data_IF_807914306795
#
_entry.id   IF_807914306795
#
_cell.length_a   1.000
_cell.length_b   1.000
_cell.length_c   1.000
_cell.angle_alpha   90.00
_cell.angle_beta   90.00
_cell.angle_gamma   90.00
#
_symmetry.space_group_name_H-M   'P 1'
#
loop_
_entity.id
_entity.type
_entity.pdbx_description
1 polymer ?
#
# COMPACT_ATOMS: atom_id res chain seq x y z
N UNK A 1 11.78 -34.23 26.99
CA UNK A 1 11.89 -33.28 25.43
C UNK A 1 10.57 -33.22 24.56
N UNK A 2 9.88 -32.73 25.06
CA UNK A 2 8.26 -33.06 24.29
C UNK A 2 8.46 -32.59 22.96
N UNK A 3 8.29 -32.91 22.30
CA UNK A 3 7.80 -32.31 20.89
C UNK A 3 6.94 -31.65 20.74
N UNK A 4 6.88 -30.12 20.98
CA UNK A 4 5.75 -29.59 19.95
C UNK A 4 5.35 -29.87 18.65
N UNK A 5 4.23 -30.59 18.73
CA UNK A 5 3.61 -30.64 17.51
C UNK A 5 3.20 -29.09 17.17
N UNK A 6 3.44 -28.02 15.95
CA UNK A 6 3.08 -26.95 15.51
C UNK A 6 1.86 -28.13 15.24
N UNK A 7 0.73 -27.27 14.80
CA UNK A 7 -0.53 -27.47 14.24
C UNK A 7 -0.53 -26.73 12.68
N UNK A 8 -0.51 -27.44 11.53
CA UNK A 8 -0.34 -27.12 10.54
C UNK A 8 -1.69 -26.33 10.08
N UNK A 9 -2.29 -25.73 11.02
CA UNK A 9 -3.17 -24.35 10.56
C UNK A 9 -2.60 -23.08 11.24
N UNK A 10 -1.65 -22.69 10.12
CA UNK A 10 -1.74 -21.57 9.65
C UNK A 10 -2.71 -21.07 9.21
N UNK A 11 -3.29 -19.86 9.56
CA UNK A 11 -4.43 -19.01 9.30
C UNK A 11 -4.30 -18.22 7.59
N UNK A 12 -4.72 -19.45 6.72
CA UNK A 12 -4.61 -19.19 5.33
C UNK A 12 -5.02 -17.74 5.26
N UNK A 13 -6.00 -16.83 5.61
CA UNK A 13 -7.06 -15.77 5.90
C UNK A 13 -5.63 -14.52 5.81
N UNK A 14 -4.79 -14.68 6.50
CA UNK A 14 -4.19 -13.29 6.65
C UNK A 14 -2.34 -13.84 6.20
N UNK A 15 -1.76 -13.06 5.32
CA UNK A 15 -0.54 -13.16 4.85
C UNK A 15 0.35 -11.78 5.38
N UNK A 16 1.45 -12.72 6.13
CA UNK A 16 2.62 -11.73 6.64
C UNK A 16 2.82 -10.89 5.24
N UNK A 17 3.33 -11.10 4.32
CA UNK A 17 3.66 -10.40 3.11
C UNK A 17 2.45 -9.91 1.79
N UNK A 18 1.28 -10.04 2.76
CA UNK A 18 0.37 -8.86 1.87
C UNK A 18 0.30 -7.44 1.78
N UNK A 19 0.47 -6.98 0.90
CA UNK A 19 0.63 -5.07 1.33
C UNK A 19 -1.06 -4.96 1.13
N UNK A 20 -2.31 -5.64 1.36
CA UNK A 20 -3.67 -5.13 1.91
C UNK A 20 -3.74 -4.71 3.25
N UNK A 21 -4.55 -4.19 3.79
CA UNK A 21 -4.93 -3.69 5.07
C UNK A 21 -5.56 -5.17 6.04
N UNK A 22 -4.52 -5.64 7.09
CA UNK A 22 -5.11 -6.48 7.74
C UNK A 22 -5.90 -6.20 9.19
N UNK A 23 -6.98 -6.50 9.90
CA UNK A 23 -7.78 -6.26 10.99
C UNK A 23 -6.51 -5.58 12.20
N UNK A 24 -5.04 -6.51 12.32
CA UNK A 24 -4.14 -5.96 12.78
C UNK A 24 -3.53 -4.48 12.73
N UNK A 25 -3.61 -4.23 11.01
CA UNK A 25 -3.28 -2.83 11.05
C UNK A 25 -4.11 -1.84 11.12
N UNK A 26 -5.12 -1.77 11.10
CA UNK A 26 -6.71 -1.27 11.80
C UNK A 26 -6.94 -1.00 13.25
N UNK A 27 -6.56 -1.83 13.65
CA UNK A 27 -6.48 -1.55 15.19
C UNK A 27 -5.18 -0.59 15.60
N UNK A 28 -4.06 -0.29 14.62
CA UNK A 28 -3.20 0.21 14.73
C UNK A 28 -3.43 1.79 14.21
N UNK A 29 -4.88 2.17 14.40
CA UNK A 29 -4.98 3.61 13.82
C UNK A 29 -4.76 5.10 15.23
N UNK A 30 -4.43 4.35 16.19
CA UNK A 30 -3.82 4.80 17.65
C UNK A 30 -2.21 4.25 17.49
N UNK A 31 -1.52 3.37 16.53
CA UNK A 31 -0.37 3.23 16.66
C UNK A 31 0.65 3.76 16.95
N UNK A 32 1.56 3.85 17.68
CA UNK A 32 2.65 4.90 18.13
C UNK A 32 3.91 4.43 16.83
N UNK A 33 3.65 3.52 16.06
CA UNK A 33 4.45 3.02 15.08
C UNK A 33 4.50 4.04 13.92
N UNK A 34 3.34 5.01 13.82
CA UNK A 34 3.00 5.83 12.94
C UNK A 34 3.72 7.02 13.06
N UNK A 35 4.59 8.09 11.79
CA UNK A 35 5.45 9.04 12.65
C UNK A 35 3.77 9.93 12.39
N UNK A 36 4.24 10.67 13.23
CA UNK A 36 3.17 11.85 13.39
C UNK A 36 3.39 13.58 13.05
N UNK A 37 4.87 13.90 12.46
CA UNK A 37 5.42 14.71 11.98
C UNK A 37 6.47 14.31 10.82
N UNK A 38 6.28 15.22 9.82
CA UNK A 38 7.10 15.23 8.65
C UNK A 38 8.76 14.78 8.99
N UNK A 39 9.65 15.34 10.04
CA UNK A 39 11.17 15.28 10.46
C UNK A 39 11.37 13.65 10.79
N UNK A 40 9.53 13.07 11.05
CA UNK A 40 9.82 11.87 11.38
C UNK A 40 9.41 10.52 10.19
N UNK A 41 8.98 11.07 9.49
CA UNK A 41 8.38 10.41 8.25
C UNK A 41 9.95 10.06 7.41
N UNK A 42 10.37 9.15 7.25
CA UNK A 42 12.05 8.44 6.60
C UNK A 42 11.13 8.18 5.55
N UNK A 43 12.19 8.57 4.10
CA UNK A 43 12.32 8.23 2.94
C UNK A 43 11.49 9.72 1.94
N UNK A 44 10.39 8.75 0.85
CA UNK A 44 9.73 9.61 -0.08
C UNK A 44 10.66 11.82 -0.37
N UNK A 45 11.93 11.53 -0.06
CA UNK A 45 12.09 13.27 0.25
C UNK A 45 11.63 13.89 -0.57
N UNK A 46 11.74 13.40 -1.91
CA UNK A 46 11.08 14.98 -2.79
C UNK A 46 9.36 14.65 -2.50
N UNK A 47 8.48 14.00 -2.28
CA UNK A 47 7.60 14.62 -1.97
C UNK A 47 6.74 15.38 -0.76
N UNK A 48 7.94 15.04 0.31
CA UNK A 48 8.15 15.24 1.51
C UNK A 48 8.49 16.94 1.68
N UNK A 49 9.76 17.04 0.53
CA UNK A 49 10.15 18.61 0.93
C UNK A 49 9.01 19.58 -0.29
N UNK A 50 7.96 18.92 -1.24
CA UNK A 50 7.26 19.66 -1.76
C UNK A 50 6.39 19.76 -0.52
N UNK A 51 5.75 19.08 0.05
CA UNK A 51 4.61 18.76 0.71
C UNK A 51 4.90 19.78 2.02
N UNK A 52 6.06 19.75 2.59
CA UNK A 52 6.41 20.95 3.73
C UNK A 52 6.51 22.41 2.84
N UNK A 53 7.13 22.52 1.78
CA UNK A 53 6.65 24.17 0.80
C UNK A 53 4.99 24.73 0.87
N UNK A 54 4.22 23.76 0.29
CA UNK A 54 2.71 23.95 0.11
C UNK A 54 2.34 23.88 1.78
N UNK A 55 2.42 23.31 2.92
CA UNK A 55 2.41 23.68 4.02
C UNK A 55 2.36 24.84 5.02
N UNK A 56 3.75 25.53 4.85
CA UNK A 56 4.17 25.86 4.89
C UNK A 56 3.69 27.63 4.27
N UNK A 57 3.44 27.90 2.83
CA UNK A 57 3.19 28.47 2.43
C UNK A 57 1.50 28.77 2.61
N UNK A 58 0.42 28.12 2.67
CA UNK A 58 -0.89 27.74 3.27
C UNK A 58 -0.99 28.41 4.15
N UNK A 59 0.12 28.06 5.47
CA UNK A 59 0.07 28.32 7.11
C UNK A 59 0.72 30.35 6.97
N UNK A 60 1.31 30.75 5.99
CA UNK A 60 1.35 32.29 6.17
C UNK A 60 0.65 32.48 5.36
N UNK A 61 -0.04 31.86 4.46
CA UNK A 61 -1.40 32.92 3.92
C UNK A 61 -2.82 33.19 4.78
N UNK A 62 -2.48 31.91 5.79
CA UNK A 62 -3.79 31.93 6.38
C UNK A 62 -5.16 31.03 5.59
N UNK A 63 -4.47 30.06 4.59
CA UNK A 63 -5.43 29.57 3.49
C UNK A 63 -5.26 28.07 4.00
N UNK A 64 -6.37 27.71 3.39
CA UNK A 64 -6.35 26.10 3.45
C UNK A 64 -5.58 25.34 2.24
N UNK A 65 -4.64 23.79 2.83
CA UNK A 65 -3.90 23.22 1.97
C UNK A 65 -4.44 23.20 0.31
N UNK A 66 -4.39 23.21 -0.71
CA UNK A 66 -4.73 22.28 -1.72
C UNK A 66 -5.22 21.00 -1.12
N UNK A 67 -6.04 20.55 -2.43
CA UNK A 67 -6.36 19.38 -2.23
C UNK A 67 -5.31 18.44 -2.74
N UNK A 68 -5.18 17.25 -2.27
CA UNK A 68 -3.97 16.34 -2.40
C UNK A 68 -4.37 15.23 -2.90
N UNK A 69 -3.77 14.46 -3.99
CA UNK A 69 -3.23 12.88 -4.63
C UNK A 69 -2.49 12.51 -3.81
N UNK A 70 -2.75 11.12 -3.20
CA UNK A 70 -1.62 10.54 -2.57
C UNK A 70 -1.74 9.31 -3.64
N UNK A 71 -0.54 8.91 -4.46
CA UNK A 71 -1.05 7.57 -4.92
C UNK A 71 0.26 6.76 -5.53
N UNK A 72 0.22 5.76 -5.62
CA UNK A 72 1.31 4.58 -5.52
C UNK A 72 0.98 3.28 -4.81
N UNK A 73 1.93 2.28 -5.16
CA UNK A 73 1.57 0.75 -4.28
C UNK A 73 1.13 0.92 -3.10
N UNK A 74 0.53 -0.38 -2.77
CA UNK A 74 -0.41 -0.38 -1.08
C UNK A 74 0.85 -0.55 -0.27
N UNK A 75 0.86 -0.06 0.89
CA UNK A 75 1.91 -0.13 2.22
C UNK A 75 2.89 1.07 2.39
N UNK A 76 2.70 2.01 1.53
CA UNK A 76 3.84 2.42 1.47
C UNK A 76 3.32 4.32 2.50
N UNK A 77 2.25 3.96 3.15
CA UNK A 77 2.19 5.19 4.36
C UNK A 77 1.09 6.33 3.88
N UNK A 78 0.62 5.90 2.63
CA UNK A 78 -0.53 7.32 2.25
C UNK A 78 -1.24 7.77 3.25
N UNK A 79 -2.04 7.09 4.14
CA UNK A 79 -2.78 7.08 5.23
C UNK A 79 -2.16 7.58 6.47
N UNK A 80 -0.50 7.54 6.53
CA UNK A 80 0.25 8.04 7.62
C UNK A 80 0.60 9.70 7.14
N UNK A 81 1.04 9.96 6.08
CA UNK A 81 0.93 10.93 5.29
C UNK A 81 0.33 11.81 5.50
N UNK A 82 -1.17 11.35 5.13
CA UNK A 82 -2.39 12.44 5.14
C UNK A 82 -2.41 12.58 6.70
N UNK A 83 -2.19 11.45 7.76
CA UNK A 83 -2.37 11.76 9.15
C UNK A 83 -1.23 13.06 9.43
N UNK A 84 0.13 13.10 9.09
CA UNK A 84 0.99 14.21 9.23
C UNK A 84 0.78 15.45 8.68
N UNK A 85 -0.06 15.72 7.32
CA UNK A 85 -0.86 16.67 6.83
C UNK A 85 -1.28 17.29 8.03
N UNK A 86 -2.53 16.80 8.21
CA UNK A 86 -3.12 17.43 9.34
C UNK A 86 -2.60 17.84 10.46
N UNK A 87 -1.84 16.70 11.45
CA UNK A 87 -1.15 17.26 12.15
C UNK A 87 -0.47 18.82 11.69
N UNK A 88 0.84 18.15 10.87
CA UNK A 88 1.51 19.73 10.60
C UNK A 88 0.32 20.79 10.22
N UNK A 89 -0.43 21.13 9.89
CA UNK A 89 -1.65 21.77 9.64
C UNK A 89 -2.26 22.48 10.37
N UNK A 90 -2.27 21.43 12.04
CA UNK A 90 -2.76 21.76 13.25
C UNK A 90 -4.22 21.44 13.30
N UNK A 91 -5.02 21.15 12.23
CA UNK A 91 -6.48 20.41 11.79
C UNK A 91 -6.65 19.21 12.55
N UNK A 92 -7.85 19.22 12.66
CA UNK A 92 -8.31 17.44 12.34
C UNK A 92 -8.88 16.67 11.53
N UNK A 93 -8.26 15.67 11.18
CA UNK A 93 -8.82 14.25 10.31
C UNK A 93 -9.76 13.48 10.24
N UNK A 94 -10.80 13.67 9.67
CA UNK A 94 -11.65 12.85 8.91
C UNK A 94 -11.46 11.59 8.00
N UNK A 95 -11.80 10.12 8.14
CA UNK A 95 -10.80 9.55 8.07
C UNK A 95 -12.25 8.37 7.18
N UNK A 96 -11.92 8.17 6.37
CA UNK A 96 -13.30 7.34 5.10
C UNK A 96 -12.28 6.59 3.46
N UNK A 97 -12.84 5.76 3.28
CA UNK A 97 -12.80 5.29 1.82
C UNK A 97 -13.79 5.19 0.80
N UNK A 98 -13.32 5.15 -0.51
CA UNK A 98 -14.16 4.83 -1.22
C UNK A 98 -15.43 3.94 -1.38
N UNK A 99 -15.28 2.57 -1.12
CA UNK A 99 -15.62 1.77 -0.75
C UNK A 99 -17.48 2.06 0.47
N UNK A 100 -16.44 2.53 1.37
CA UNK A 100 -17.47 3.17 2.34
C UNK A 100 -18.92 4.35 1.74
N UNK A 101 -18.17 5.07 0.92
CA UNK A 101 -19.60 5.82 0.39
C UNK A 101 -19.68 5.21 -0.87
N UNK A 102 -21.33 4.66 0.06
CA UNK A 102 -21.82 4.13 -1.33
C UNK A 102 -22.78 5.01 -2.30
N UNK A 103 -23.72 5.82 -1.44
CA UNK A 103 -24.13 6.85 -2.18
C UNK A 103 -23.69 8.36 -1.66
N UNK A 104 -24.80 9.83 -2.64
CA UNK A 104 -24.07 10.69 -2.52
C UNK A 104 -24.49 11.54 -0.93
N UNK A 105 -25.24 10.77 -0.57
CA UNK A 105 -26.01 11.16 1.22
C UNK A 105 -24.93 11.02 1.87
N UNK A 106 -23.82 9.91 1.71
CA UNK A 106 -22.88 9.66 2.71
C UNK A 106 -21.63 10.55 2.80
N UNK A 107 -21.35 11.41 1.14
CA UNK A 107 -20.65 11.79 1.38
C UNK A 107 -20.83 13.41 1.70
N UNK A 108 -22.20 14.06 1.21
CA UNK A 108 -22.97 15.00 2.00
C UNK A 108 -22.74 15.14 3.66
N UNK A 109 -23.16 14.18 4.18
CA UNK A 109 -23.22 13.71 5.91
C UNK A 109 -21.49 13.96 6.06
N UNK A 110 -20.79 13.49 5.46
CA UNK A 110 -19.32 13.76 6.00
C UNK A 110 -18.80 14.84 5.84
N UNK A 111 -19.21 15.96 4.68
CA UNK A 111 -18.64 17.10 4.00
C UNK A 111 -19.24 18.43 5.32
N UNK A 112 -20.30 18.14 5.50
CA UNK A 112 -21.49 19.03 6.30
C UNK A 112 -20.89 18.67 8.10
N UNK A 113 -19.79 17.99 8.42
CA UNK A 113 -19.46 18.20 9.42
C UNK A 113 -18.44 17.95 9.84
N UNK A 114 -17.24 18.50 8.86
CA UNK A 114 -16.24 19.49 8.84
C UNK A 114 -16.48 21.03 9.61
N UNK A 115 -15.27 20.90 10.20
CA UNK A 115 -15.11 22.16 10.63
C UNK A 115 -14.18 22.85 9.34
N UNK A 116 -13.91 24.40 9.65
CA UNK A 116 -13.04 25.20 8.90
C UNK A 116 -11.12 24.82 8.75
N UNK A 117 -11.21 24.54 7.96
CA UNK A 117 -9.64 23.97 8.23
C UNK A 117 -8.93 22.15 7.96
N UNK A 118 -10.62 21.50 8.27
CA UNK A 118 -10.09 20.36 8.57
C UNK A 118 -10.19 19.34 7.75
N UNK A 119 -9.26 17.95 7.44
CA UNK A 119 -8.78 17.32 6.10
C UNK A 119 -9.64 16.10 6.08
N UNK A 120 -10.36 15.71 5.00
CA UNK A 120 -11.01 14.71 4.48
C UNK A 120 -9.73 13.94 3.96
N UNK A 121 -9.48 12.49 4.40
CA UNK A 121 -8.69 11.36 3.94
C UNK A 121 -9.88 10.16 3.06
N UNK A 122 -9.56 10.53 2.02
CA UNK A 122 -10.35 8.93 1.29
C UNK A 122 -9.60 8.37 0.82
N UNK A 123 -10.00 7.13 1.44
CA UNK A 123 -9.15 5.73 0.74
C UNK A 123 -9.27 5.12 -0.34
N UNK A 124 -8.61 4.75 -1.61
CA UNK A 124 -8.98 3.93 -2.28
C UNK A 124 -9.91 5.02 -2.94
N UNK A 125 -9.98 6.12 -3.08
CA UNK A 125 -10.90 7.49 -4.14
C UNK A 125 -11.46 6.92 -5.50
N UNK A 126 -10.35 6.29 -6.03
CA UNK A 126 -10.65 5.70 -7.20
C UNK A 126 -12.15 4.57 -7.39
N UNK A 127 -12.55 4.24 -6.34
CA UNK A 127 -13.82 3.26 -5.93
C UNK A 127 -14.83 4.03 -5.90
N UNK A 128 -14.76 5.52 -5.75
CA UNK A 128 -16.40 6.18 -6.04
C UNK A 128 -16.84 5.74 -7.04
N UNK A 129 -18.61 5.87 -6.79
CA UNK A 129 -19.20 5.83 -7.55
C UNK A 129 -19.27 7.18 -8.44
N UNK A 130 -19.73 7.06 -9.67
CA UNK A 130 -19.44 8.15 -10.37
C UNK A 130 -20.70 9.45 -10.05
N UNK A 131 -21.82 9.32 -9.26
CA UNK A 131 -22.84 9.86 -8.97
C UNK A 131 -22.23 10.38 -6.98
N UNK A 132 -21.66 9.95 -6.83
CA UNK A 132 -20.44 10.32 -5.64
C UNK A 132 -19.66 11.51 -5.69
N UNK A 133 -19.13 11.31 -7.00
CA UNK A 133 -18.30 12.35 -7.34
C UNK A 133 -18.48 13.20 -8.13
N UNK A 134 -19.74 13.39 -8.75
CA UNK A 134 -20.25 14.41 -9.23
C UNK A 134 -21.20 15.53 -8.07
N UNK A 135 -21.04 14.94 -6.86
CA UNK A 135 -21.26 15.93 -5.91
C UNK A 135 -19.59 16.19 -4.95
N UNK A 136 -18.33 15.96 -5.19
CA UNK A 136 -17.50 15.92 -5.01
C UNK A 136 -16.93 16.75 -5.57
N UNK A 137 -17.24 16.55 -6.85
CA UNK A 137 -16.49 18.31 -7.82
C UNK A 137 -16.96 19.62 -7.41
N UNK A 138 -18.28 20.16 -6.79
CA UNK A 138 -17.88 21.23 -6.22
C UNK A 138 -17.76 21.31 -4.78
N UNK A 139 -18.18 20.29 -4.17
CA UNK A 139 -17.51 20.79 -2.98
C UNK A 139 -15.90 20.84 -2.43
N UNK A 140 -15.38 20.70 -3.92
CA UNK A 140 -13.85 20.51 -3.86
C UNK A 140 -13.61 22.41 -4.58
N UNK A 141 -14.32 23.15 -5.38
CA UNK A 141 -14.18 24.23 -6.37
C UNK A 141 -14.67 25.20 -5.49
N UNK A 142 -16.25 25.02 -5.08
CA UNK A 142 -16.81 26.31 -4.59
C UNK A 142 -17.35 25.91 -2.97
N UNK A 143 -16.34 25.21 -2.48
CA UNK A 143 -16.78 24.60 -0.95
C UNK A 143 -18.33 24.75 -0.92
N UNK A 144 -19.34 24.22 -1.90
CA UNK A 144 -20.54 24.47 -1.71
C UNK A 144 -21.18 22.57 -2.10
N UNK A 145 -22.43 22.23 -1.66
CA UNK A 145 -23.22 21.38 -2.36
C UNK A 145 -24.38 21.49 -2.37
N UNK A 146 -24.96 21.01 -3.97
CA UNK A 146 -26.48 21.20 -3.78
C UNK A 146 -27.08 20.06 -4.00
N UNK A 147 -28.10 20.09 -3.12
CA UNK A 147 -29.04 19.06 -2.42
C UNK A 147 -30.30 19.12 -3.16
N UNK A 148 -31.20 18.25 -4.03
CA UNK A 148 -32.04 18.22 -5.01
C UNK A 148 -32.87 18.04 -3.92
N UNK A 149 -34.25 18.47 -3.49
CA UNK A 149 -35.58 18.05 -2.54
C UNK A 149 -36.45 18.04 -3.23
N UNK A 150 -37.29 17.13 -3.49
CA UNK A 150 -38.73 17.05 -3.95
C UNK A 150 -38.65 15.59 -5.35
N UNK A 151 -39.92 16.08 -5.93
CA UNK A 151 -40.10 14.97 -7.54
C UNK A 151 -40.35 15.45 -8.24
N UNK A 152 -39.99 15.75 -9.70
CA UNK A 152 -41.04 16.60 -10.85
C UNK A 152 -41.03 17.60 -11.06
N UNK A 153 -42.02 18.71 -10.51
CA UNK A 153 -41.68 20.27 -11.24
C UNK A 153 -42.06 20.67 -9.24
N UNK A 154 -41.88 19.58 -8.67
CA UNK A 154 -41.95 20.47 -7.23
C UNK A 154 -40.09 19.83 -6.86
N UNK A 155 -39.03 19.47 -7.16
CA UNK A 155 -37.71 19.48 -7.01
C UNK A 155 -37.60 21.14 -7.33
N UNK A 156 -36.45 20.89 -5.44
CA UNK A 156 -36.03 22.64 -5.64
C UNK A 156 -34.27 21.87 -5.31
N UNK A 157 -33.60 22.51 -5.91
CA UNK A 157 -32.19 22.73 -5.22
C UNK A 157 -31.64 24.23 -4.08
N UNK A 158 -31.20 23.47 -3.46
CA UNK A 158 -30.58 23.85 -1.96
C UNK A 158 -29.67 24.07 -1.99
N UNK A 159 -28.33 24.61 -2.62
CA UNK A 159 -27.33 25.32 -2.18
C UNK A 159 -26.59 25.80 -0.77
N UNK A 160 -25.99 24.50 -0.26
CA UNK A 160 -25.31 24.51 0.83
C UNK A 160 -24.11 25.14 1.18
N UNK A 161 -23.68 26.05 1.16
CA UNK A 161 -22.11 26.19 1.30
C UNK A 161 -21.23 25.49 2.58
N UNK A 162 -20.21 25.10 2.26
CA UNK A 162 -19.32 23.60 3.63
C UNK A 162 -18.53 24.37 4.06
N UNK A 163 -17.84 24.55 5.03
CA UNK A 163 -16.92 24.83 5.55
C UNK A 163 -15.31 24.90 4.84
N UNK A 164 -14.25 25.99 4.55
CA UNK A 164 -13.22 25.38 3.81
C UNK A 164 -12.52 23.98 4.40
N UNK A 165 -12.46 23.07 3.28
CA UNK A 165 -11.38 22.22 3.74
C UNK A 165 -10.30 21.40 3.14
N UNK A 166 -9.28 20.61 2.87
CA UNK A 166 -8.51 20.08 2.28
C UNK A 166 -8.96 18.69 2.28
N UNK A 167 -9.21 18.02 0.87
CA UNK A 167 -9.37 16.83 0.78
C UNK A 167 -8.01 16.39 -0.11
N UNK A 168 -7.76 15.33 0.91
CA UNK A 168 -6.81 14.47 1.18
C UNK A 168 -7.41 12.67 0.42
N UNK A 169 -7.07 12.95 -1.45
CA UNK A 169 -7.40 11.41 -1.69
C UNK A 169 -5.90 10.46 -2.29
N UNK A 170 -6.19 9.29 -1.74
CA UNK A 170 -5.38 7.92 -1.84
C UNK A 170 -6.19 6.99 -3.08
N UNK A 171 -4.77 6.13 -3.65
CA UNK A 171 -5.28 5.62 -4.84
C UNK A 171 -4.03 4.32 -4.91
N UNK A 172 -4.22 3.51 -5.23
CA UNK A 172 -3.11 2.71 -5.78
C UNK A 172 -3.33 2.39 -7.04
N UNK A 173 -4.09 2.73 -7.86
CA UNK A 173 -5.00 2.73 -9.32
C UNK A 173 -5.21 4.33 -10.03
N UNK A 174 -4.33 5.19 -9.94
CA UNK A 174 -4.17 6.60 -10.09
C UNK A 174 -5.20 6.40 -11.79
N UNK A 175 -4.94 5.55 -12.75
CA UNK A 175 -4.91 5.68 -13.94
C UNK A 175 -6.69 5.10 -13.98
N UNK A 176 -7.20 4.98 -12.98
CA UNK A 176 -8.86 4.65 -12.84
C UNK A 176 -9.53 5.86 -12.43
N UNK A 177 -8.77 6.87 -11.81
CA UNK A 177 -9.60 8.25 -11.45
C UNK A 177 -10.02 8.76 -13.00
N UNK A 178 -11.38 9.57 -12.80
CA UNK A 178 -11.57 10.36 -13.60
C UNK A 178 -10.75 11.32 -14.43
N UNK A 179 -10.80 11.92 -14.95
CA UNK A 179 -10.30 13.21 -15.40
C UNK A 179 -10.53 14.84 -14.84
N UNK A 180 -12.13 14.73 -14.94
CA UNK A 180 -12.45 15.59 -13.50
C UNK A 180 -12.12 15.90 -12.32
N UNK A 181 -11.84 14.33 -12.03
CA UNK A 181 -11.71 14.05 -10.55
C UNK A 181 -10.24 14.45 -9.95
N UNK A 182 -8.97 14.39 -10.73
CA UNK A 182 -8.04 14.58 -10.63
C UNK A 182 -7.28 15.27 -11.29
N UNK A 183 -7.99 16.36 -12.02
CA UNK A 183 -7.95 17.73 -12.56
C UNK A 183 -7.84 18.64 -11.69
N UNK A 184 -8.63 18.48 -10.45
CA UNK A 184 -8.94 19.30 -8.98
C UNK A 184 -7.98 19.18 -8.20
N UNK A 185 -7.25 18.02 -7.92
CA UNK A 185 -6.15 17.91 -7.09
C UNK A 185 -5.13 19.23 -7.06
N UNK A 186 -4.77 20.16 -6.71
CA UNK A 186 -3.24 21.25 -7.01
C UNK A 186 -2.45 20.41 -6.54
N UNK A 187 -2.48 19.68 -5.46
CA UNK A 187 -1.04 18.72 -5.39
C UNK A 187 -1.26 17.26 -5.56
N UNK A 188 -0.16 16.50 -6.15
CA UNK A 188 -0.43 15.25 -6.77
C UNK A 188 0.72 14.70 -6.51
N UNK A 189 1.18 13.70 -5.32
CA UNK A 189 1.99 13.17 -5.10
C UNK A 189 2.82 11.74 -5.48
N UNK A 190 3.44 11.35 -5.88
CA UNK A 190 3.55 9.61 -5.94
C UNK A 190 4.87 9.13 -4.86
N UNK A 191 3.91 8.35 -4.31
CA UNK A 191 4.88 7.52 -3.79
C UNK A 191 5.49 6.20 -3.86
N UNK A 192 7.19 6.07 -4.17
CA UNK A 192 7.51 5.14 -4.33
C UNK A 192 7.88 4.50 -3.33
N UNK A 193 8.65 2.79 -3.91
CA UNK A 193 8.93 2.04 -2.94
C UNK A 193 9.94 2.39 -2.40
N UNK A 194 10.27 1.89 -1.17
CA UNK A 194 11.49 2.30 -0.26
C UNK A 194 12.40 1.82 -0.26
N UNK A 195 13.66 2.09 -0.49
CA UNK A 195 15.17 1.08 -0.29
C UNK A 195 15.16 0.08 1.36
N UNK A 196 15.96 -0.68 0.68
CA UNK A 196 16.33 -1.67 2.00
C UNK A 196 16.77 -0.58 3.08
N UNK A 197 17.96 0.36 2.94
CA UNK A 197 18.56 1.16 3.74
C UNK A 197 17.52 2.20 4.77
N UNK A 198 16.32 2.80 3.57
CA UNK A 198 15.54 3.23 4.28
C UNK A 198 14.01 2.61 5.29
N UNK A 199 14.15 1.66 4.83
CA UNK A 199 13.79 0.38 5.68
C UNK A 199 13.76 -0.24 7.09
N UNK A 200 15.21 -0.36 6.79
CA UNK A 200 16.30 -0.88 7.88
C UNK A 200 15.75 0.88 8.94
N UNK A 201 15.94 1.82 8.16
CA UNK A 201 15.78 3.07 9.76
C UNK A 201 14.12 3.01 10.40
N UNK A 202 13.15 2.40 9.52
CA UNK A 202 11.71 2.30 9.72
C UNK A 202 11.70 1.17 10.54
N UNK A 203 12.68 0.50 10.49
CA UNK A 203 12.57 -1.17 10.85
C UNK A 203 13.40 -0.92 12.25
N UNK A 204 14.56 -0.08 12.45
CA UNK A 204 15.20 0.18 13.99
C UNK A 204 14.11 1.50 14.51
N UNK A 205 14.02 2.35 14.33
CA UNK A 205 12.87 3.08 14.64
C UNK A 205 11.75 2.23 15.65
N UNK A 206 11.15 1.22 14.57
CA UNK A 206 9.83 0.68 14.89
C UNK A 206 10.25 -0.41 16.58
N UNK A 207 11.36 -0.73 16.07
CA UNK A 207 12.22 -1.78 16.71
C UNK A 207 12.41 -0.46 18.43
N UNK A 208 12.56 0.42 18.34
CA UNK A 208 12.90 1.50 19.61
C UNK A 208 11.33 1.58 20.28
N UNK A 209 10.77 1.95 19.19
CA UNK A 209 8.87 2.11 19.57
C UNK A 209 8.63 0.80 21.11
N UNK A 210 9.11 -0.33 20.26
CA UNK A 210 8.54 -1.71 20.96
C UNK A 210 8.97 -2.10 21.79
N UNK A 211 10.42 -1.66 22.21
CA UNK A 211 11.18 -1.70 23.59
C UNK A 211 12.11 -3.06 23.21
N UNK A 212 12.54 -3.24 21.65
CA UNK A 212 13.21 -4.58 20.88
C UNK A 212 14.75 -3.94 20.57
N UNK A 213 15.65 -4.73 20.76
CA UNK A 213 17.20 -4.73 21.07
C UNK A 213 16.91 -5.39 19.38
N UNK A 214 18.04 -4.65 18.71
CA UNK A 214 17.86 -4.91 16.99
C UNK A 214 19.40 -4.42 16.47
N UNK A 215 20.15 -5.19 16.09
CA UNK A 215 21.36 -4.87 15.54
C UNK A 215 21.39 -4.76 13.95
N UNK A 216 21.73 -3.50 13.27
CA UNK A 216 21.29 -2.85 11.89
C UNK A 216 21.52 -3.98 11.09
N UNK A 217 22.23 -4.88 10.54
CA UNK A 217 22.56 -6.26 10.01
C UNK A 217 21.23 -6.85 10.10
N UNK A 218 20.39 -7.08 11.21
CA UNK A 218 19.23 -7.47 11.51
C UNK A 218 17.71 -7.08 10.84
N UNK A 219 18.25 -5.94 10.98
CA UNK A 219 17.31 -4.79 10.43
C UNK A 219 17.28 -4.66 8.89
N UNK A 220 18.36 -4.65 8.40
CA UNK A 220 18.84 -4.40 7.03
C UNK A 220 18.37 -5.76 6.84
N UNK A 221 18.65 -7.21 6.82
CA UNK A 221 18.18 -8.18 6.37
C UNK A 221 16.40 -8.45 6.53
N UNK A 222 15.55 -7.95 7.37
CA UNK A 222 14.32 -7.64 7.73
C UNK A 222 13.60 -6.32 6.69
N UNK A 223 14.37 -5.54 6.50
CA UNK A 223 14.37 -4.51 5.60
C UNK A 223 14.21 -5.10 3.92
N UNK A 224 15.19 -6.14 3.60
CA UNK A 224 15.33 -6.90 2.10
C UNK A 224 14.76 -7.39 1.85
N UNK A 225 13.74 -8.20 2.59
CA UNK A 225 12.34 -9.36 2.66
C UNK A 225 10.96 -8.75 2.32
N UNK A 226 11.16 -7.01 2.72
CA UNK A 226 10.08 -6.41 2.93
C UNK A 226 9.36 -6.00 1.25
N UNK A 227 9.77 -6.34 0.38
CA UNK A 227 8.85 -5.52 -0.54
C UNK A 227 8.93 -4.28 -0.96
N UNK A 228 10.03 -3.93 -0.05
CA UNK A 228 9.79 -2.25 -0.58
C UNK A 228 8.76 -1.41 0.59
N UNK A 229 8.44 -1.92 1.07
CA UNK A 229 7.11 -1.53 1.78
C UNK A 229 7.36 -1.25 3.62
N UNK A 230 7.34 -0.11 3.82
CA UNK A 230 7.02 0.02 5.53
C UNK A 230 5.98 -0.91 6.39
N UNK A 231 4.88 -1.07 5.32
CA UNK A 231 3.38 -2.23 6.29
C UNK A 231 4.26 -3.69 6.61
N UNK A 232 4.89 -3.63 5.94
CA UNK A 232 5.43 -5.49 5.84
C UNK A 232 7.05 -5.32 6.40
N UNK A 233 7.70 -4.65 6.39
CA UNK A 233 8.50 -4.31 7.24
C UNK A 233 8.04 -4.71 8.75
N UNK A 234 7.23 -3.84 8.95
CA UNK A 234 6.54 -3.72 10.55
C UNK A 234 5.96 -4.70 10.82
N UNK A 235 5.37 -5.74 10.01
CA UNK A 235 5.02 -6.85 9.98
C UNK A 235 6.23 -8.34 10.51
N UNK A 236 7.41 -7.83 9.33
CA UNK A 236 7.87 -8.59 9.92
C UNK A 236 8.78 -8.54 10.85
N UNK A 237 8.61 -7.44 11.12
CA UNK A 237 10.15 -6.83 12.38
C UNK A 237 9.26 -7.59 13.86
N UNK A 238 7.75 -7.45 13.98
CA UNK A 238 7.25 -8.35 14.87
C UNK A 238 6.87 -9.92 15.01
N UNK A 239 7.00 -10.44 13.96
CA UNK A 239 7.18 -11.96 14.20
C UNK A 239 8.79 -12.03 14.10
N UNK A 240 9.27 -11.50 13.46
CA UNK A 240 10.85 -12.14 14.38
C UNK A 240 11.41 -11.67 15.61
N UNK A 241 10.65 -10.58 16.03
CA UNK A 241 10.89 -10.50 17.46
C UNK A 241 9.91 -11.87 18.15
N UNK A 242 9.52 -12.23 17.86
CA UNK A 242 8.58 -13.15 18.94
C UNK A 242 9.49 -14.53 18.68
N UNK A 243 10.30 -15.06 17.77
CA UNK A 243 11.23 -15.77 17.35
C UNK A 243 12.79 -15.62 17.94
N UNK A 244 13.00 -13.92 17.77
CA UNK A 244 14.08 -13.59 18.81
C UNK A 244 13.83 -13.63 20.51
N UNK A 245 13.15 -13.39 21.11
CA UNK A 245 11.92 -13.84 22.68
C UNK A 245 12.76 -15.11 23.22
N UNK A 246 12.18 -15.87 22.34
CA UNK A 246 12.75 -17.70 22.39
C UNK A 246 13.77 -18.09 21.90
N UNK A 247 15.13 -17.53 21.41
CA UNK A 247 16.13 -17.95 20.56
C UNK A 247 17.72 -17.13 20.93
N UNK A 248 17.13 -16.14 20.90
CA UNK A 248 18.16 -15.27 21.54
C UNK A 248 17.78 -14.07 22.67
N UNK A 249 17.36 -14.31 23.18
CA UNK A 249 17.61 -13.49 24.85
C UNK A 249 16.56 -12.51 24.55
N UNK A 250 16.10 -12.11 23.16
CA UNK A 250 15.16 -10.90 22.90
C UNK A 250 16.15 -9.97 22.16
N UNK A 251 16.95 -10.29 21.45
CA UNK A 251 18.25 -9.40 20.82
C UNK A 251 17.54 -9.98 18.84
N UNK A 252 17.50 -9.03 18.23
CA UNK A 252 17.47 -9.36 16.96
C UNK A 252 19.01 -9.06 16.23
N UNK A 253 19.54 -10.46 16.04
CA UNK A 253 20.44 -10.20 15.37
C UNK A 253 20.79 -10.55 13.34
N UNK A 254 21.87 -10.38 12.75
CA UNK A 254 21.16 -10.85 11.72
C UNK A 254 21.10 -12.30 11.33
N UNK A 255 21.68 -13.14 11.99
CA UNK A 255 21.33 -14.85 12.33
C UNK A 255 19.80 -15.18 12.68
N UNK A 256 19.57 -14.63 13.76
CA UNK A 256 17.93 -14.22 13.95
C UNK A 256 17.16 -14.17 13.02
N UNK A 257 17.47 -12.95 12.76
CA UNK A 257 16.27 -12.23 11.74
C UNK A 257 16.24 -13.49 10.37
N UNK A 258 17.41 -13.95 9.52
CA UNK A 258 17.62 -14.87 8.61
C UNK A 258 16.46 -16.05 9.11
N UNK A 259 17.18 -16.61 10.32
CA UNK A 259 16.44 -18.09 10.89
C UNK A 259 14.61 -17.90 10.92
N UNK A 260 14.49 -16.64 11.52
CA UNK A 260 12.71 -16.39 11.41
C UNK A 260 12.52 -16.33 10.19
N UNK A 261 12.79 -15.37 9.42
CA UNK A 261 12.75 -14.99 7.89
C UNK A 261 12.70 -16.97 7.33
N UNK A 262 13.71 -17.84 7.17
CA UNK A 262 13.33 -18.68 6.71
C UNK A 262 12.20 -19.35 7.11
N UNK A 263 12.14 -19.62 8.57
CA UNK A 263 11.16 -20.71 8.99
C UNK A 263 9.70 -20.09 8.70
N UNK A 264 9.65 -18.55 8.32
CA UNK A 264 7.95 -17.86 7.89
C UNK A 264 8.28 -18.64 6.51
N UNK A 265 9.02 -19.38 5.90
CA UNK A 265 9.08 -19.34 4.51
C UNK A 265 9.22 -18.01 3.49
N UNK A 266 9.94 -16.69 3.92
CA UNK A 266 10.17 -16.06 3.06
C UNK A 266 11.74 -15.69 2.86
N UNK A 267 11.36 -15.87 1.77
CA UNK A 267 12.88 -15.97 0.69
C UNK A 267 13.52 -14.53 0.78
N UNK A 268 15.02 -14.59 -0.03
CA UNK A 268 15.52 -13.53 -0.06
C UNK A 268 14.87 -12.22 -0.72
N UNK A 269 14.29 -12.46 -1.28
CA UNK A 269 13.35 -11.43 -2.32
C UNK A 269 11.54 -11.01 -1.53
N UNK A 270 11.89 -11.76 -0.61
CA UNK A 270 10.70 -11.56 0.26
C UNK A 270 9.59 -12.36 -0.72
N UNK A 271 9.80 -13.02 -1.33
CA UNK A 271 8.96 -14.09 -1.91
C UNK A 271 8.12 -15.07 -0.76
N UNK A 272 6.98 -15.31 -0.21
CA UNK A 272 6.54 -16.53 0.40
C UNK A 272 6.20 -17.96 -0.29
N UNK A 273 5.94 -18.91 0.49
CA UNK A 273 5.17 -20.62 -0.24
C UNK A 273 4.14 -19.94 -1.46
N UNK A 274 3.29 -18.67 -1.16
CA UNK A 274 2.17 -18.70 -2.02
C UNK A 274 2.54 -18.30 -3.53
N UNK A 275 3.79 -17.46 -3.49
CA UNK A 275 3.88 -16.61 -4.62
C UNK A 275 5.34 -17.21 -5.44
N UNK A 276 6.15 -18.88 -5.00
CA UNK A 276 6.80 -19.35 -5.37
C UNK A 276 5.58 -20.75 -6.01
N UNK A 277 4.64 -20.88 -5.26
CA UNK A 277 3.45 -21.78 -5.87
C UNK A 277 2.69 -21.41 -6.39
N UNK A 278 2.52 -20.12 -6.91
CA UNK A 278 2.02 -19.25 -8.41
C UNK A 278 2.89 -19.58 -9.38
N UNK A 279 4.56 -18.98 -9.38
CA UNK A 279 5.58 -18.95 -10.10
C UNK A 279 6.28 -20.59 -10.47
N UNK A 280 6.01 -21.79 -9.92
CA UNK A 280 5.89 -23.27 -10.25
C UNK A 280 4.95 -23.56 -10.68
N UNK A 281 3.53 -23.22 -10.30
CA UNK A 281 2.24 -23.46 -11.33
C UNK A 281 2.53 -23.02 -12.89
N UNK A 282 2.57 -22.01 -12.59
CA UNK A 282 2.95 -21.51 -14.50
C UNK A 282 4.27 -22.36 -14.98
N UNK A 283 4.89 -22.75 -14.48
CA UNK A 283 6.20 -23.65 -15.23
C UNK A 283 5.68 -24.86 -15.43
N UNK A 284 5.30 -25.30 -14.22
CA UNK A 284 5.48 -26.73 -14.27
C UNK A 284 3.82 -27.52 -15.11
N UNK A 285 2.76 -26.78 -15.46
CA UNK A 285 1.70 -26.73 -15.62
C UNK A 285 1.18 -26.50 -17.20
N UNK A 286 1.84 -24.92 -17.39
CA UNK A 286 1.80 -24.21 -18.54
C UNK A 286 3.16 -24.25 -19.13
N UNK A 287 3.83 -24.85 -19.23
CA UNK A 287 5.31 -24.56 -20.15
C UNK A 287 5.85 -22.84 -19.66
N UNK A 288 5.66 -22.24 -19.14
CA UNK A 288 6.12 -20.64 -19.04
C UNK A 288 5.15 -19.98 -19.07
N UNK A 289 3.56 -20.86 -19.46
CA UNK A 289 3.02 -19.66 -20.31
C UNK A 289 2.84 -19.92 -21.70
N UNK A 290 1.53 -18.77 -22.23
CA UNK A 290 0.67 -17.61 -21.25
C UNK A 290 -0.29 -18.61 -21.02
N UNK A 291 -0.73 -17.88 -19.25
CA UNK A 291 -1.90 -19.02 -18.63
C UNK A 291 -2.89 -17.83 -18.36
N UNK A 292 -3.93 -17.79 -18.49
CA UNK A 292 -5.19 -17.02 -18.13
C UNK A 292 -5.24 -16.91 -16.83
N UNK A 293 -6.00 -15.54 -16.34
CA UNK A 293 -6.09 -15.60 -14.82
C UNK A 293 -6.91 -16.77 -14.10
N UNK A 294 -8.49 -16.82 -14.56
CA UNK A 294 -9.06 -17.84 -14.03
C UNK A 294 -8.13 -19.30 -14.11
N UNK A 295 -7.67 -19.65 -14.95
CA UNK A 295 -6.56 -20.90 -15.11
C UNK A 295 -6.13 -21.19 -14.08
N UNK A 296 -4.97 -19.92 -14.19
CA UNK A 296 -4.04 -20.10 -12.76
C UNK A 296 -4.53 -19.76 -11.34
N UNK A 297 -6.12 -19.50 -11.11
CA UNK A 297 -6.63 -19.39 -9.83
C UNK A 297 -6.69 -20.54 -9.42
N UNK A 298 -7.40 -21.59 -10.51
CA UNK A 298 -7.73 -22.77 -10.30
C UNK A 298 -7.01 -24.16 -10.23
N UNK A 299 -5.71 -23.77 -10.81
CA UNK A 299 -4.15 -24.88 -10.59
C UNK A 299 -3.88 -24.25 -9.53
N UNK A 300 -4.00 -22.98 -8.63
CA UNK A 300 -3.06 -23.22 -6.92
C UNK A 300 -4.33 -22.87 -6.26
N UNK A 301 -5.52 -23.43 -6.92
CA UNK A 301 -6.70 -22.91 -5.56
C UNK A 301 -7.06 -21.61 -4.93
N UNK A 302 -6.87 -20.47 -5.44
CA UNK A 302 -6.89 -19.31 -4.81
C UNK A 302 -7.75 -19.05 -5.73
N UNK A 303 -8.91 -17.31 -5.35
CA UNK A 303 -9.53 -16.68 -6.17
C UNK A 303 -8.81 -15.39 -7.78
N UNK A 304 -9.71 -15.50 -8.44
CA UNK A 304 -8.41 -14.76 -9.25
C UNK A 304 -8.42 -13.44 -8.80
N UNK A 305 -9.21 -12.31 -8.09
CA UNK A 305 -8.80 -11.16 -7.79
C UNK A 305 -7.67 -11.27 -6.65
N UNK A 306 -7.65 -12.38 -5.84
CA UNK A 306 -6.44 -12.19 -4.76
C UNK A 306 -5.39 -12.39 -5.71
N UNK A 307 -5.05 -13.16 -7.07
CA UNK A 307 -3.85 -13.58 -7.86
C UNK A 307 -3.48 -11.94 -8.43
N UNK A 308 -4.69 -11.28 -8.99
CA UNK A 308 -4.38 -9.58 -9.17
C UNK A 308 -3.77 -8.91 -8.82
N UNK A 309 -4.67 -8.85 -7.19
CA UNK A 309 -4.78 -7.86 -6.19
C UNK A 309 -3.33 -8.18 -5.24
N UNK A 310 -3.14 -9.01 -5.12
CA UNK A 310 -2.32 -9.33 -4.17
C UNK A 310 -1.17 -9.86 -4.69
N UNK A 311 -0.75 -10.83 -5.19
CA UNK A 311 0.44 -11.81 -5.65
C UNK A 311 1.27 -11.28 -7.15
N UNK A 312 0.29 -11.01 -8.32
CA UNK A 312 0.94 -10.43 -9.55
C UNK A 312 1.52 -9.10 -9.14
N UNK A 313 1.12 -8.27 -8.24
CA UNK A 313 1.54 -6.97 -8.39
C UNK A 313 3.18 -6.99 -7.93
N UNK A 314 3.44 -7.31 -7.18
CA UNK A 314 4.85 -7.46 -6.97
C UNK A 314 5.88 -8.67 -7.70
N UNK A 315 5.16 -9.50 -8.10
CA UNK A 315 5.78 -10.44 -9.17
C UNK A 315 6.33 -9.86 -10.89
N UNK A 316 5.08 -8.77 -10.74
CA UNK A 316 5.45 -7.81 -12.35
C UNK A 316 6.47 -7.03 -11.89
N UNK A 317 6.63 -6.31 -11.08
CA UNK A 317 6.97 -5.20 -10.17
C UNK A 317 8.44 -5.74 -10.41
N UNK A 318 9.12 -6.94 -9.46
CA UNK A 318 10.19 -7.48 -9.45
C UNK A 318 10.42 -8.33 -11.11
N UNK A 319 9.79 -7.95 -12.03
CA UNK A 319 10.32 -8.92 -13.78
C UNK A 319 10.03 -10.38 -13.71
N UNK A 320 9.37 -10.98 -12.35
CA UNK A 320 9.49 -12.40 -12.51
C UNK A 320 8.00 -12.86 -13.11
N UNK A 321 6.99 -12.11 -13.44
CA UNK A 321 5.83 -12.57 -14.36
C UNK A 321 5.89 -11.42 -15.51
N UNK A 322 5.32 -11.56 -16.49
CA UNK A 322 4.84 -10.45 -17.73
C UNK A 322 3.20 -11.16 -18.16
N UNK A 323 2.44 -9.58 -17.95
CA UNK A 323 1.39 -9.94 -18.92
C UNK A 323 1.34 -9.57 -20.31
N UNK A 324 0.60 -10.68 -21.04
CA UNK A 324 0.70 -10.85 -22.21
C UNK A 324 -0.62 -10.67 -22.46
N UNK A 325 -0.79 -10.36 -23.96
CA UNK A 325 -2.74 -10.32 -24.32
C UNK A 325 -3.11 -11.79 -24.34
N UNK A 326 -2.71 -12.41 -23.97
CA UNK A 326 -2.88 -13.92 -23.76
C UNK A 326 -2.74 -14.34 -22.44
N UNK A 327 -2.45 -13.85 -21.39
CA UNK A 327 -2.46 -14.14 -20.18
C UNK A 327 -1.08 -14.23 -19.66
N UNK A 328 -0.62 -14.56 -18.28
CA UNK A 328 0.78 -14.41 -17.45
C UNK A 328 2.09 -15.73 -17.70
N UNK A 329 2.86 -14.52 -17.86
CA UNK A 329 4.29 -15.59 -18.34
C UNK A 329 5.19 -15.61 -17.46
N UNK A 330 5.86 -16.87 -17.37
CA UNK A 330 6.78 -16.45 -16.49
C UNK A 330 8.57 -16.07 -17.13
N UNK A 331 9.37 -15.24 -16.33
CA UNK A 331 10.83 -14.81 -16.98
C UNK A 331 11.58 -15.97 -16.51
N UNK A 332 12.43 -15.74 -17.39
CA UNK A 332 14.42 -16.12 -17.02
C UNK A 332 14.98 -16.09 -15.75
N UNK A 333 14.34 -14.42 -15.26
CA UNK A 333 15.37 -14.36 -14.14
C UNK A 333 14.10 -15.22 -13.16
N UNK A 334 13.17 -15.10 -13.39
CA UNK A 334 12.03 -16.31 -12.45
C UNK A 334 12.23 -17.48 -12.05
N UNK A 335 12.94 -18.18 -13.36
CA UNK A 335 13.11 -19.23 -13.22
C UNK A 335 14.52 -19.30 -12.74
N UNK A 336 14.95 -18.89 -12.84
CA UNK A 336 17.03 -18.70 -12.19
C UNK A 336 16.73 -18.80 -10.89
N UNK A 337 15.88 -17.69 -10.30
CA UNK A 337 15.71 -17.80 -9.03
C UNK A 337 15.12 -18.79 -7.99
N UNK A 338 13.83 -19.41 -9.19
CA UNK A 338 13.02 -21.11 -8.75
C UNK A 338 14.52 -21.91 -8.82
N UNK A 339 15.89 -21.98 -9.24
CA UNK A 339 16.57 -23.00 -9.74
C UNK A 339 15.65 -24.24 -11.09
N UNK A 340 15.50 -23.70 -11.90
CA UNK A 340 14.43 -24.24 -12.99
C UNK A 340 15.02 -23.83 -14.17
N UNK A 341 15.19 -24.69 -15.34
CA UNK A 341 15.66 -24.27 -16.07
C UNK A 341 13.98 -23.58 -17.36
N UNK A 342 15.09 -22.55 -17.53
CA UNK A 342 13.83 -21.22 -18.85
C UNK A 342 12.67 -22.34 -19.78
N UNK A 343 11.85 -22.76 -20.00
CA UNK A 343 11.18 -23.58 -20.78
C UNK A 343 11.25 -23.19 -22.43
N UNK A 344 11.27 -23.67 -23.32
CA UNK A 344 11.86 -23.48 -24.73
C UNK A 344 10.63 -23.33 -25.40
N UNK A 345 10.70 -22.17 -26.01
CA UNK A 345 9.60 -21.64 -27.04
C UNK A 345 8.82 -20.94 -26.10
N UNK A 346 8.96 -20.61 -24.95
CA UNK A 346 8.63 -19.40 -24.59
C UNK A 346 8.82 -17.59 -24.54
N UNK A 347 8.34 -17.28 -25.52
CA UNK A 347 9.04 -15.72 -26.00
C UNK A 347 9.20 -15.09 -24.58
N UNK A 348 10.60 -14.61 -24.07
CA UNK A 348 11.18 -14.30 -23.21
C UNK A 348 10.35 -12.21 -23.35
N UNK A 349 9.26 -12.68 -23.08
CA UNK A 349 8.50 -11.20 -22.60
C UNK A 349 9.43 -9.79 -22.01
N UNK A 350 9.81 -8.84 -22.37
CA UNK A 350 10.39 -8.12 -21.69
C UNK A 350 9.65 -7.51 -20.88
N UNK A 351 9.94 -7.21 -19.38
CA UNK A 351 9.51 -6.38 -18.47
C UNK A 351 8.58 -5.01 -18.69
N UNK A 352 7.54 -4.55 -19.27
CA UNK A 352 6.99 -3.35 -19.55
C UNK A 352 7.12 -2.47 -18.77
N UNK A 353 7.42 -2.33 -17.67
CA UNK A 353 8.65 -1.78 -16.29
C UNK A 353 9.84 -1.24 -16.19
N UNK A 354 10.51 -0.80 -15.91
CA UNK A 354 11.95 -1.30 -15.26
C UNK A 354 11.61 -1.75 -13.76
N UNK A 355 12.73 -2.80 -14.04
CA UNK A 355 12.81 -3.80 -12.99
C UNK A 355 13.48 -2.74 -11.71
N UNK A 356 13.26 -3.38 -10.02
CA UNK A 356 13.71 -2.69 -9.09
C UNK A 356 15.18 -3.34 -8.91
N UNK A 357 15.27 -4.03 -9.57
CA UNK A 357 16.90 -4.62 -9.72
C UNK A 357 17.67 -4.62 -11.10
N UNK A 358 17.87 -2.58 -11.43
CA UNK A 358 18.40 -2.38 -12.29
C UNK A 358 19.85 -3.24 -12.09
N UNK A 359 20.33 -3.47 -13.53
CA UNK A 359 21.75 -4.29 -13.91
C UNK A 359 22.95 -3.95 -13.12
N UNK A 360 22.68 -4.87 -12.26
CA UNK A 360 24.39 -5.35 -11.24
C UNK A 360 25.18 -5.44 -12.40
N UNK A 361 26.04 -4.49 -12.95
CA UNK A 361 26.65 -4.83 -14.17
C UNK A 361 27.83 -5.62 -12.96
N UNK A 362 28.43 -6.29 -13.48
CA UNK A 362 29.84 -7.43 -13.03
C UNK A 362 31.51 -6.74 -13.19
#
# INVERSE_FOLDING_TARGET
MSKMEFSDEFDFENRITDTSEIPEDTAESDNPLRPKTLSEYIGQEKAKENLKVFIEAAKIRGETLDHVLLYGPPGLGKTTLSGIIANELGVSMRITSGPAIEKPGDLAALLTNLNEGDVLFIDEIHRLSRSVEEILYPSMEDFAIDIITGKGQMAASYHLPLPKFTLVGATTRAGQLTAPLRDRFGVVLRLELYTPEELAQIVERSAGILGITIEHDGALEIASRSRGTPRIANRLLKRVRDFAQVMSNGVITLETAKTALDRLEIDELGLDRNDRRMLEAIVRFYNGGPVGLETLAAAIGEEAVTIEDVYEPYLLQIGFVSRTPRGRCITAEACKHLGCEFPKGVVNAQPTQPTLFGDRES
#
